data_IF_372302573666
#
_entry.id   IF_372302573666
#
_cell.length_a   1.000
_cell.length_b   1.000
_cell.length_c   1.000
_cell.angle_alpha   90.00
_cell.angle_beta   90.00
_cell.angle_gamma   90.00
#
_symmetry.space_group_name_H-M   'P 1'
#
loop_
_entity.id
_entity.type
_entity.pdbx_description
1 polymer ?
#
# COMPACT_ATOMS: atom_id res chain seq x y z
N UNK A 1 -6.47 28.46 -3.57
CA UNK A 1 -7.51 28.34 -3.83
C UNK A 1 -7.42 26.56 -5.02
N UNK A 2 -7.94 25.71 -4.57
CA UNK A 2 -7.87 24.26 -4.66
C UNK A 2 -8.58 24.18 -6.03
N UNK A 3 -7.73 23.73 -6.86
CA UNK A 3 -8.51 23.06 -8.29
C UNK A 3 -8.99 22.04 -8.12
N UNK A 4 -10.53 22.36 -8.32
CA UNK A 4 -11.74 21.09 -8.26
C UNK A 4 -11.29 20.05 -9.05
N UNK A 5 -10.74 19.95 -10.18
CA UNK A 5 -10.53 18.87 -10.60
C UNK A 5 -9.12 17.89 -9.81
N UNK A 6 -8.44 18.47 -9.10
CA UNK A 6 -7.27 17.79 -7.95
C UNK A 6 -8.13 16.85 -7.15
N UNK A 7 -9.08 17.01 -6.58
CA UNK A 7 -9.82 15.69 -5.56
C UNK A 7 -10.88 15.13 -6.37
N UNK A 8 -11.22 14.95 -7.43
CA UNK A 8 -12.00 13.84 -8.35
C UNK A 8 -11.81 12.98 -8.21
N UNK A 9 -12.17 11.60 -8.14
CA UNK A 9 -11.88 10.40 -8.38
C UNK A 9 -13.39 9.36 -9.06
N UNK A 10 -12.80 8.70 -9.42
CA UNK A 10 -13.84 7.80 -9.44
C UNK A 10 -14.13 5.84 -8.41
N UNK A 11 -15.59 5.84 -8.75
CA UNK A 11 -15.98 4.69 -8.04
C UNK A 11 -16.19 3.59 -8.83
N UNK A 12 -15.82 2.38 -7.97
CA UNK A 12 -16.25 1.17 -7.89
C UNK A 12 -15.62 0.46 -9.07
N UNK A 13 -14.50 1.09 -9.43
CA UNK A 13 -13.03 0.91 -10.63
C UNK A 13 -12.24 -0.33 -10.82
N UNK A 14 -12.12 -0.40 -9.14
CA UNK A 14 -11.00 -1.61 -9.04
C UNK A 14 -11.45 -2.43 -9.20
N UNK A 15 -10.94 -3.40 -10.05
CA UNK A 15 -11.33 -4.72 -9.93
C UNK A 15 -9.78 -5.44 -10.36
N UNK A 16 -9.61 -6.04 -8.99
CA UNK A 16 -8.17 -6.57 -8.41
C UNK A 16 -7.60 -7.35 -9.80
N UNK A 17 -8.11 -8.48 -10.51
CA UNK A 17 -7.02 -9.35 -11.24
C UNK A 17 -6.80 -8.33 -12.24
N UNK A 18 -7.57 -7.34 -12.66
CA UNK A 18 -7.15 -6.32 -13.72
C UNK A 18 -6.06 -5.76 -13.33
N UNK A 19 -6.20 -4.76 -12.16
CA UNK A 19 -5.19 -4.28 -11.40
C UNK A 19 -3.75 -4.95 -11.94
N UNK A 20 -3.98 -6.10 -11.05
CA UNK A 20 -2.81 -7.07 -10.95
C UNK A 20 -2.02 -7.22 -12.51
N UNK A 21 -2.68 -7.89 -13.62
CA UNK A 21 -2.66 -7.99 -14.67
C UNK A 21 -1.95 -6.91 -15.12
N UNK A 22 -2.60 -5.09 -15.20
CA UNK A 22 -2.42 -4.56 -16.00
C UNK A 22 -0.91 -3.79 -15.09
N UNK A 23 -0.84 -3.88 -13.65
CA UNK A 23 0.78 -3.73 -12.88
C UNK A 23 1.62 -4.81 -13.45
N UNK A 24 1.46 -6.03 -13.97
CA UNK A 24 2.38 -6.68 -14.80
C UNK A 24 2.84 -5.95 -16.04
N UNK A 25 1.69 -5.95 -17.00
CA UNK A 25 2.05 -5.36 -18.14
C UNK A 25 3.09 -4.02 -18.37
N UNK A 26 2.71 -3.05 -17.10
CA UNK A 26 3.70 -1.79 -16.85
C UNK A 26 4.76 -2.17 -17.03
N UNK A 27 5.43 -3.73 -15.89
CA UNK A 27 6.56 -3.58 -15.25
C UNK A 27 7.45 -4.88 -16.38
N UNK A 28 6.94 -6.12 -16.96
CA UNK A 28 7.39 -6.86 -17.47
C UNK A 28 8.41 -6.62 -18.54
N UNK A 29 8.65 -5.86 -19.37
CA UNK A 29 9.55 -5.47 -20.16
C UNK A 29 10.80 -5.20 -19.70
N UNK A 30 11.14 -4.40 -18.37
CA UNK A 30 11.69 -3.69 -17.44
C UNK A 30 12.04 -4.32 -15.85
N UNK A 31 11.03 -5.53 -15.82
CA UNK A 31 11.10 -6.27 -14.21
C UNK A 31 12.32 -6.08 -13.57
N UNK A 32 13.74 -6.56 -14.19
CA UNK A 32 14.50 -6.65 -12.96
C UNK A 32 15.10 -5.55 -12.85
N UNK A 33 14.95 -4.16 -13.57
CA UNK A 33 14.85 -2.78 -12.75
C UNK A 33 14.16 -2.43 -12.05
N UNK A 34 12.62 -2.78 -12.09
CA UNK A 34 12.08 -2.48 -10.96
C UNK A 34 12.38 -3.35 -9.75
N UNK A 35 12.32 -4.71 -9.97
CA UNK A 35 12.99 -5.58 -8.91
C UNK A 35 14.31 -4.65 -8.06
N UNK A 36 15.41 -4.48 -8.80
CA UNK A 36 16.24 -3.68 -8.31
C UNK A 36 15.95 -2.18 -7.42
N UNK A 37 14.91 -1.29 -8.05
CA UNK A 37 14.30 -0.24 -7.48
C UNK A 37 13.60 -0.96 -6.08
N UNK A 38 13.07 -1.58 -6.25
CA UNK A 38 11.76 -2.19 -4.85
C UNK A 38 13.16 -2.74 -3.99
N UNK A 39 14.20 -3.56 -4.28
CA UNK A 39 14.82 -3.78 -3.12
C UNK A 39 15.67 -2.53 -2.68
N UNK A 40 16.17 -1.85 -3.14
CA UNK A 40 16.92 -0.73 -3.21
C UNK A 40 15.91 0.41 -1.89
N UNK A 41 14.88 0.79 -2.44
CA UNK A 41 13.72 1.17 -1.98
C UNK A 41 13.36 0.45 0.09
N UNK A 42 13.25 -0.77 -0.19
CA UNK A 42 13.01 -1.08 1.06
C UNK A 42 14.21 -0.98 1.65
N UNK A 43 15.48 -0.80 1.16
CA UNK A 43 16.66 -0.77 2.46
C UNK A 43 16.92 0.89 2.95
N UNK A 44 16.25 1.45 1.76
CA UNK A 44 16.44 2.96 1.91
C UNK A 44 15.41 3.76 2.87
N UNK A 45 14.20 2.61 3.04
CA UNK A 45 13.20 2.93 3.91
C UNK A 45 12.25 4.00 3.98
N UNK A 46 12.25 5.07 2.46
CA UNK A 46 10.86 5.86 2.17
C UNK A 46 11.41 6.50 0.52
N UNK A 47 12.07 5.56 -0.27
CA UNK A 47 11.51 6.34 -1.78
C UNK A 47 10.89 5.28 -2.69
N UNK A 48 9.15 5.88 -2.01
CA UNK A 48 8.18 5.64 -3.35
C UNK A 48 7.59 6.57 -3.62
N UNK A 49 7.84 7.49 -4.69
CA UNK A 49 7.58 8.11 -5.91
C UNK A 49 8.60 8.17 -6.58
N UNK A 50 7.64 8.04 -8.13
CA UNK A 50 8.02 7.97 -9.35
C UNK A 50 8.29 5.77 -9.78
N UNK A 51 6.65 5.86 -9.86
CA UNK A 51 6.56 4.94 -11.13
C UNK A 51 5.79 5.93 -12.22
N UNK A 52 5.79 5.70 -13.25
CA UNK A 52 5.21 5.61 -14.62
C UNK A 52 5.38 6.75 -15.81
N UNK A 53 6.89 6.75 -15.86
CA UNK A 53 7.66 7.97 -16.94
C UNK A 53 8.96 6.91 -16.99
N UNK A 54 9.00 7.17 -18.01
CA UNK A 54 10.69 6.36 -18.00
C UNK A 54 11.53 7.31 -17.43
N UNK A 55 12.13 6.60 -16.52
CA UNK A 55 13.19 7.10 -15.18
C UNK A 55 14.81 7.39 -15.60
N UNK A 56 15.55 8.55 -15.19
CA UNK A 56 16.42 9.08 -15.31
C UNK A 56 16.76 8.86 -14.09
N UNK A 57 18.14 9.06 -13.52
CA UNK A 57 18.85 8.58 -12.35
C UNK A 57 18.92 9.83 -11.53
N UNK A 58 18.83 11.33 -12.24
CA UNK A 58 18.30 12.23 -11.51
C UNK A 58 16.94 12.36 -10.80
N UNK A 59 16.53 11.71 -11.24
CA UNK A 59 14.51 11.46 -10.94
C UNK A 59 15.03 10.61 -9.57
N UNK A 60 15.88 9.32 -9.31
CA UNK A 60 15.76 9.03 -7.95
C UNK A 60 16.18 9.96 -7.04
N UNK A 61 16.39 10.82 -7.23
CA UNK A 61 16.86 12.69 -5.72
C UNK A 61 15.68 13.25 -5.76
N UNK A 62 14.65 13.38 -6.61
CA UNK A 62 13.26 14.39 -7.15
C UNK A 62 12.49 13.90 -5.69
N UNK A 63 12.62 13.11 -5.16
CA UNK A 63 11.71 12.19 -4.08
C UNK A 63 12.52 13.66 -2.69
N UNK A 64 13.11 13.76 -2.45
CA UNK A 64 13.53 15.13 -1.31
C UNK A 64 12.83 16.32 -1.47
N UNK A 65 12.16 16.58 -2.78
CA UNK A 65 11.21 17.83 -2.99
C UNK A 65 9.94 17.96 -1.94
N UNK A 66 9.34 16.61 -1.90
CA UNK A 66 8.10 16.24 -1.77
C UNK A 66 8.83 15.95 0.03
N UNK A 67 9.54 15.83 0.67
CA UNK A 67 10.47 15.27 1.89
C UNK A 67 9.34 15.51 3.30
N UNK A 68 9.25 17.01 3.20
CA UNK A 68 8.83 17.79 4.62
C UNK A 68 7.14 16.89 4.46
N UNK A 69 6.23 16.79 3.26
CA UNK A 69 5.06 16.73 3.47
C UNK A 69 5.19 15.13 3.26
N UNK A 70 5.94 14.26 2.82
CA UNK A 70 5.95 13.01 2.78
C UNK A 70 5.84 12.79 4.84
N UNK A 71 6.61 13.25 5.01
CA UNK A 71 7.07 13.23 6.58
C UNK A 71 6.01 13.83 7.51
N UNK A 72 5.38 14.62 7.13
CA UNK A 72 3.88 15.22 7.89
C UNK A 72 3.23 14.39 7.28
N UNK A 73 3.22 13.16 6.66
CA UNK A 73 1.58 12.15 5.95
C UNK A 73 2.61 11.23 6.73
N UNK A 74 3.55 10.93 7.11
CA UNK A 74 3.89 10.01 7.56
C UNK A 74 3.59 9.67 9.09
N UNK A 75 4.12 11.18 10.14
CA UNK A 75 3.61 11.52 11.41
C UNK A 75 2.26 10.93 11.14
N UNK A 76 1.55 11.43 10.50
CA UNK A 76 -0.30 11.55 10.78
C UNK A 76 -0.81 10.09 10.32
N UNK A 77 0.37 9.18 9.74
CA UNK A 77 -0.21 7.89 9.74
C UNK A 77 0.36 6.98 10.74
N UNK A 78 1.64 7.42 11.35
CA UNK A 78 2.04 6.71 12.50
C UNK A 78 1.71 6.85 13.86
N UNK A 79 1.35 8.24 13.85
CA UNK A 79 0.48 8.40 15.28
C UNK A 79 -0.62 7.54 15.69
N UNK A 80 -1.25 7.72 14.71
CA UNK A 80 -2.54 6.79 15.17
C UNK A 80 -2.70 5.62 15.26
N UNK A 81 -1.54 4.60 14.49
CA UNK A 81 -0.64 3.21 14.49
C UNK A 81 -0.64 3.36 15.96
N UNK A 82 0.46 3.85 16.36
CA UNK A 82 0.93 3.94 17.83
C UNK A 82 -0.07 3.91 18.98
N UNK A 83 -1.27 4.83 18.86
CA UNK A 83 -2.19 5.03 19.81
C UNK A 83 -3.02 3.87 19.78
N UNK A 84 -3.44 3.26 18.69
CA UNK A 84 -3.57 1.29 18.63
C UNK A 84 -2.99 0.91 19.56
N UNK A 85 -1.52 0.56 18.61
CA UNK A 85 -1.04 -0.29 18.46
C UNK A 85 0.09 -0.56 20.29
N UNK A 86 0.20 0.39 20.58
CA UNK A 86 0.97 0.30 22.59
C UNK A 86 0.19 -0.29 23.14
N UNK A 87 -1.62 0.61 23.00
CA UNK A 87 -1.88 -0.08 24.74
C UNK A 87 -2.66 -1.51 23.78
N UNK A 88 -2.44 -1.61 22.49
CA UNK A 88 -2.69 -3.14 22.38
C UNK A 88 -1.71 -4.54 22.25
N UNK A 89 -0.60 -4.12 22.55
CA UNK A 89 0.27 -4.48 22.49
C UNK A 89 0.75 -5.19 24.28
N UNK A 90 0.30 -3.72 24.80
CA UNK A 90 0.59 -3.91 26.71
C UNK A 90 -0.20 -4.42 27.05
N UNK A 91 -1.56 -4.69 26.54
CA UNK A 91 -2.85 -5.55 27.16
C UNK A 91 -2.42 -7.16 26.79
N UNK A 92 -1.78 -7.10 25.75
CA UNK A 92 -1.56 -8.45 25.28
C UNK A 92 -0.23 -9.22 25.91
N UNK A 93 0.92 -8.07 25.91
CA UNK A 93 1.46 -8.34 27.47
C UNK A 93 1.15 -8.95 28.57
N UNK A 94 0.46 -7.81 29.37
CA UNK A 94 -0.61 -8.49 30.38
C UNK A 94 -1.42 -9.50 30.41
N UNK A 95 -1.81 -9.93 28.92
CA UNK A 95 -2.46 -11.14 29.40
C UNK A 95 -1.79 -12.75 29.17
N UNK A 96 -0.45 -12.26 27.95
CA UNK A 96 0.34 -13.27 28.44
C UNK A 96 1.06 -13.55 29.83
N UNK A 97 1.18 -12.60 30.49
CA UNK A 97 2.03 -12.77 31.83
C UNK A 97 0.88 -13.29 32.82
N UNK A 98 -0.68 -12.73 32.75
CA UNK A 98 -1.56 -13.05 33.24
C UNK A 98 -1.64 -15.00 33.07
N UNK A 99 -1.36 -15.50 32.41
CA UNK A 99 -2.12 -16.68 32.09
C UNK A 99 -0.75 -18.01 31.47
N UNK A 100 0.32 -17.25 31.95
CA UNK A 100 1.42 -18.07 31.98
C UNK A 100 1.59 -19.32 33.20
N UNK A 101 1.31 -20.59 33.53
CA UNK A 101 1.61 -21.00 34.39
C UNK A 101 3.22 -20.59 35.59
N UNK A 102 2.18 -20.28 36.32
CA UNK A 102 3.71 -20.51 37.65
C UNK A 102 4.49 -21.89 38.17
N UNK A 103 3.62 -22.59 38.27
CA UNK A 103 4.41 -23.97 38.36
C UNK A 103 4.92 -24.75 37.50
N UNK A 104 6.35 -25.16 37.76
CA UNK A 104 6.97 -26.23 36.73
C UNK A 104 6.17 -27.38 36.02
N UNK A 105 5.22 -27.93 36.91
CA UNK A 105 4.77 -28.93 36.29
C UNK A 105 3.26 -28.77 35.34
N UNK A 106 2.88 -27.65 35.67
CA UNK A 106 1.96 -26.96 34.79
C UNK A 106 2.94 -26.29 33.14
N UNK A 107 3.84 -25.96 33.12
CA UNK A 107 4.61 -25.13 32.37
C UNK A 107 5.33 -26.65 31.02
N UNK A 108 5.56 -28.04 31.85
CA UNK A 108 6.16 -29.35 30.82
C UNK A 108 5.11 -29.50 29.98
N UNK A 109 3.46 -29.00 30.48
CA UNK A 109 2.75 -29.43 29.99
C UNK A 109 2.00 -28.77 28.79
N UNK A 110 2.60 -27.57 28.25
CA UNK A 110 2.62 -26.76 27.21
C UNK A 110 1.26 -25.59 28.00
N UNK A 111 1.41 -24.56 27.23
CA UNK A 111 0.23 -23.18 26.80
C UNK A 111 -0.96 -23.74 26.93
N UNK A 112 -2.02 -23.39 27.81
CA UNK A 112 -3.02 -23.49 28.07
C UNK A 112 -4.16 -23.13 26.53
N UNK A 113 -5.07 -24.06 26.27
CA UNK A 113 -6.04 -23.43 25.31
C UNK A 113 -6.22 -22.41 25.01
N UNK A 114 -6.85 -21.57 26.22
CA UNK A 114 -7.24 -20.29 26.26
C UNK A 114 -6.01 -19.48 25.80
N UNK A 115 -5.14 -19.46 26.45
CA UNK A 115 -4.11 -18.55 25.91
C UNK A 115 -3.48 -18.78 24.37
N UNK A 116 -3.56 -19.75 23.93
CA UNK A 116 -3.43 -20.15 22.02
C UNK A 116 -4.97 -19.29 21.68
N UNK A 117 -6.01 -19.62 22.07
CA UNK A 117 -7.25 -19.01 21.38
C UNK A 117 -7.20 -16.95 21.66
N UNK A 118 -6.95 -17.09 22.97
CA UNK A 118 -6.49 -15.76 23.18
C UNK A 118 -5.32 -14.55 22.10
N UNK A 119 -4.71 -15.39 22.02
CA UNK A 119 -3.20 -14.77 20.71
C UNK A 119 -3.80 -15.09 19.31
N UNK A 120 -4.41 -16.10 19.30
CA UNK A 120 -5.09 -15.67 17.95
C UNK A 120 -6.30 -14.84 17.57
N UNK A 121 -6.90 -14.64 18.21
CA UNK A 121 -8.33 -13.59 18.51
C UNK A 121 -7.52 -12.23 18.57
N UNK A 122 -6.51 -12.66 19.24
CA UNK A 122 -5.48 -10.97 19.39
C UNK A 122 -4.67 -10.61 17.87
N UNK A 123 -4.24 -11.25 17.29
CA UNK A 123 -3.46 -11.64 15.94
C UNK A 123 -4.55 -11.49 14.92
N UNK A 124 -5.62 -11.86 14.99
CA UNK A 124 -6.94 -11.86 13.82
C UNK A 124 -7.63 -10.51 14.26
N UNK A 125 -7.45 -9.66 14.83
CA UNK A 125 -8.19 -8.44 15.50
C UNK A 125 -7.06 -7.44 15.05
N UNK A 126 -5.86 -7.55 15.45
CA UNK A 126 -5.03 -6.49 14.99
C UNK A 126 -4.37 -6.38 13.00
N UNK A 127 -4.66 -8.14 12.42
CA UNK A 127 -4.56 -7.89 11.44
C UNK A 127 -5.76 -7.37 10.23
N UNK A 128 -7.12 -7.01 11.18
CA UNK A 128 -8.38 -6.22 10.51
C UNK A 128 -7.58 -5.07 10.75
N UNK A 129 -7.39 -5.05 12.02
CA UNK A 129 -7.11 -3.22 12.34
C UNK A 129 -6.13 -2.42 11.16
N UNK A 130 -5.08 -3.46 10.88
CA UNK A 130 -3.99 -2.96 10.17
C UNK A 130 -4.42 -3.20 8.65
N UNK A 131 -5.07 -4.06 8.13
CA UNK A 131 -5.59 -3.88 6.88
C UNK A 131 -6.81 -2.91 6.60
N UNK A 132 -7.36 -2.24 7.83
CA UNK A 132 -8.63 -1.16 7.62
C UNK A 132 -7.44 -0.02 7.58
N UNK A 133 -6.77 0.40 8.63
CA UNK A 133 -5.61 1.37 8.18
C UNK A 133 -5.38 1.35 6.76
N UNK A 134 -4.29 0.63 6.14
CA UNK A 134 -3.66 0.44 5.21
C UNK A 134 -4.69 0.97 3.91
N UNK A 135 -5.86 0.21 3.74
CA UNK A 135 -6.87 0.61 2.87
C UNK A 135 -6.76 2.10 2.75
N UNK A 136 -6.80 3.21 4.45
CA UNK A 136 -7.15 4.33 4.24
C UNK A 136 -6.61 4.95 4.07
N UNK A 137 -4.87 4.82 3.86
CA UNK A 137 -3.81 5.46 3.40
C UNK A 137 -3.02 5.21 2.02
N UNK A 138 -3.42 3.90 1.11
CA UNK A 138 -2.67 3.57 0.61
C UNK A 138 -2.63 4.19 -0.62
N UNK A 139 -3.18 5.42 -0.79
CA UNK A 139 -3.30 6.25 -1.64
C UNK A 139 -2.40 7.72 -1.08
N UNK A 140 -2.45 7.95 0.22
CA UNK A 140 -1.97 8.82 0.26
C UNK A 140 -0.46 9.57 -0.59
N UNK A 141 0.55 8.88 0.07
CA UNK A 141 2.03 9.10 -0.86
C UNK A 141 1.60 9.63 -2.07
N UNK A 142 1.30 8.86 -2.91
CA UNK A 142 0.74 8.87 -4.39
C UNK A 142 -0.09 10.27 -4.67
N UNK A 143 -0.71 10.60 -3.68
CA UNK A 143 -1.69 11.94 -3.49
C UNK A 143 -0.57 12.65 -3.99
N UNK A 144 0.44 13.01 -2.85
CA UNK A 144 1.23 14.51 -2.33
C UNK A 144 1.64 14.60 -3.70
N UNK A 145 2.56 13.31 -4.59
CA UNK A 145 3.43 13.52 -5.28
C UNK A 145 2.71 13.60 -6.88
N UNK A 146 1.71 13.20 -6.87
CA UNK A 146 1.22 13.09 -8.28
C UNK A 146 0.26 14.46 -8.50
N UNK A 147 -0.64 14.67 -7.45
CA UNK A 147 -1.41 15.83 -7.17
C UNK A 147 -0.83 17.11 -6.61
N UNK A 148 0.31 17.14 -5.71
CA UNK A 148 0.63 18.40 -5.07
C UNK A 148 -0.24 18.63 -3.65
N UNK A 149 -0.99 17.82 -3.41
CA UNK A 149 -1.69 18.01 -1.93
C UNK A 149 -0.91 18.01 -1.11
N UNK A 150 -1.59 18.75 0.43
CA UNK A 150 -1.24 19.40 1.53
C UNK A 150 -1.26 17.02 1.96
N UNK A 151 -0.07 17.26 3.05
CA UNK A 151 -0.14 15.79 3.82
C UNK A 151 -1.77 14.98 4.36
N UNK A 152 -2.11 16.10 5.15
CA UNK A 152 -3.94 16.17 5.60
C UNK A 152 -4.53 15.60 4.30
N UNK A 153 -4.85 16.45 2.99
CA UNK A 153 -5.50 17.04 2.09
C UNK A 153 -5.65 15.11 1.40
N UNK A 154 -4.03 14.73 1.03
CA UNK A 154 -4.29 13.72 0.74
C UNK A 154 -4.33 12.21 1.70
N UNK A 155 -4.05 12.57 2.65
CA UNK A 155 -5.14 11.68 3.55
C UNK A 155 -6.69 11.35 3.30
N UNK A 156 -7.11 12.52 3.53
CA UNK A 156 -8.83 12.74 3.30
C UNK A 156 -8.99 12.64 2.20
N UNK A 157 -8.56 12.21 0.92
CA UNK A 157 -9.10 12.52 -0.30
C UNK A 157 -8.39 10.69 -0.65
N UNK A 158 -7.39 10.32 -0.37
CA UNK A 158 -7.41 8.45 -0.03
C UNK A 158 -8.28 7.75 0.55
N UNK A 159 -8.41 8.23 1.85
CA UNK A 159 -9.66 7.58 2.74
C UNK A 159 -10.91 7.46 2.43
N UNK A 160 -11.34 8.98 1.35
CA UNK A 160 -12.69 8.79 0.75
C UNK A 160 -12.61 8.06 -0.65
N UNK A 161 -11.86 8.21 -1.10
CA UNK A 161 -11.37 7.66 -2.78
C UNK A 161 -11.22 5.63 -2.64
N UNK A 162 -10.73 5.26 -1.48
CA UNK A 162 -10.61 3.99 -0.71
C UNK A 162 -12.05 3.57 -0.47
N UNK A 163 -12.66 3.94 0.70
CA UNK A 163 -14.26 3.96 1.18
C UNK A 163 -14.92 3.49 -0.03
N UNK A 164 -15.22 4.34 -0.95
CA UNK A 164 -15.92 4.45 -1.97
C UNK A 164 -15.93 3.34 -3.30
N UNK A 165 -14.45 2.54 -2.90
CA UNK A 165 -13.90 1.46 -4.10
C UNK A 165 -13.63 0.87 -2.80
N UNK A 166 -14.05 0.30 -1.74
CA UNK A 166 -13.90 -0.66 -0.65
C UNK A 166 -13.87 -1.94 -0.67
N UNK A 167 -14.69 -2.77 -1.71
CA UNK A 167 -14.70 -3.77 -2.32
C UNK A 167 -13.76 -4.27 -2.80
N UNK A 168 -13.66 -3.95 -4.07
CA UNK A 168 -12.42 -3.71 -5.08
C UNK A 168 -10.48 -3.73 -4.41
N UNK A 169 -10.25 -2.60 -3.52
CA UNK A 169 -9.73 -2.51 -2.53
C UNK A 169 -8.87 -3.39 -1.24
N UNK A 170 -10.37 -4.07 -1.44
CA UNK A 170 -10.05 -5.33 0.05
C UNK A 170 -9.64 -6.30 -0.80
N UNK A 171 -10.43 -6.66 -2.04
CA UNK A 171 -9.82 -7.58 -2.85
C UNK A 171 -8.15 -7.56 -3.52
N UNK A 172 -7.93 -6.30 -4.16
CA UNK A 172 -6.78 -6.25 -4.41
C UNK A 172 -5.61 -6.96 -3.19
N UNK A 173 -5.85 -6.30 -1.88
CA UNK A 173 -4.97 -6.19 -0.71
C UNK A 173 -4.91 -7.94 -0.52
N UNK A 174 -6.55 -8.57 -0.66
CA UNK A 174 -6.27 -10.07 -0.32
C UNK A 174 -5.49 -11.02 -1.77
N UNK A 175 -5.64 -10.75 -2.89
CA UNK A 175 -5.09 -11.10 -3.93
C UNK A 175 -3.31 -11.00 -3.71
N UNK A 176 -3.05 -9.74 -3.88
CA UNK A 176 -1.40 -9.25 -3.36
C UNK A 176 -0.98 -10.08 -1.54
N UNK A 177 -1.86 -10.08 -0.87
CA UNK A 177 -1.09 -11.05 0.64
C UNK A 177 -1.35 -12.72 0.41
N UNK A 178 -2.25 -12.99 -0.52
CA UNK A 178 -2.09 -14.51 -1.39
C UNK A 178 -0.96 -14.56 -1.97
N UNK A 179 -0.40 -13.84 -2.84
CA UNK A 179 0.55 -13.62 -3.67
C UNK A 179 1.81 -13.52 -2.69
N UNK A 180 1.56 -13.02 -1.40
CA UNK A 180 2.55 -12.61 -0.72
C UNK A 180 2.74 -14.29 0.15
N UNK A 181 1.98 -14.94 0.62
CA UNK A 181 2.02 -16.14 0.83
C UNK A 181 2.70 -17.27 -0.01
N UNK A 182 2.26 -17.15 -1.50
CA UNK A 182 3.24 -18.24 -2.30
C UNK A 182 4.76 -17.97 -2.10
N UNK A 183 4.61 -16.23 -1.79
CA UNK A 183 6.04 -15.85 -1.81
C UNK A 183 7.10 -16.77 -1.26
N UNK A 184 6.54 -16.55 0.53
CA UNK A 184 6.71 -16.90 1.52
C UNK A 184 6.84 -18.96 1.43
N UNK A 185 6.39 -19.08 1.03
CA UNK A 185 6.21 -20.95 0.71
C UNK A 185 7.59 -21.08 -0.80
N UNK A 186 7.78 -20.38 -1.10
CA UNK A 186 9.13 -19.97 -2.37
C UNK A 186 10.62 -19.64 -1.33
N UNK A 187 10.84 -19.97 0.12
CA UNK A 187 11.93 -20.11 1.02
C UNK A 187 12.00 -18.46 1.02
N UNK A 188 10.68 -17.44 1.17
CA UNK A 188 10.91 -16.40 1.33
C UNK A 188 11.68 -15.24 0.28
N UNK A 189 12.62 -16.17 -0.58
CA UNK A 189 12.91 -15.63 -1.69
C UNK A 189 11.98 -15.37 -2.83
N UNK A 190 10.84 -15.95 -3.05
CA UNK A 190 9.67 -15.26 -3.57
C UNK A 190 8.84 -14.57 -3.11
N UNK A 191 9.11 -13.44 -2.25
CA UNK A 191 8.57 -12.05 -1.82
C UNK A 191 8.95 -11.03 -2.57
N UNK A 192 10.52 -11.19 -2.48
CA UNK A 192 11.26 -10.50 -3.33
C UNK A 192 10.77 -10.08 -4.52
N UNK A 193 9.85 -11.17 -5.54
CA UNK A 193 9.90 -11.18 -6.84
C UNK A 193 8.36 -10.95 -6.72
N UNK A 194 7.65 -11.06 -5.77
CA UNK A 194 5.89 -10.86 -5.72
C UNK A 194 6.10 -9.32 -5.73
N UNK A 195 6.94 -8.25 -4.91
CA UNK A 195 6.90 -7.18 -4.80
C UNK A 195 6.77 -5.93 -5.43
N UNK A 196 7.78 -5.96 -6.94
CA UNK A 196 7.39 -5.47 -7.70
C UNK A 196 5.90 -5.43 -8.40
N UNK A 197 5.26 -6.72 -8.48
CA UNK A 197 4.17 -6.72 -8.99
C UNK A 197 2.90 -5.97 -8.17
N UNK A 198 3.20 -6.99 -6.71
CA UNK A 198 1.89 -6.02 -5.71
C UNK A 198 2.19 -4.14 -6.11
N UNK A 199 3.63 -3.51 -6.25
CA UNK A 199 3.63 -2.43 -6.08
C UNK A 199 2.98 -1.90 -7.72
N UNK A 200 3.32 -2.56 -8.64
CA UNK A 200 2.50 -1.98 -9.96
C UNK A 200 1.00 -2.36 -10.37
N UNK A 201 0.34 -3.44 -9.28
CA UNK A 201 -0.71 -3.32 -8.95
C UNK A 201 -1.74 -2.26 -8.16
N UNK A 202 -1.13 -1.86 -7.28
CA UNK A 202 -1.04 -0.60 -6.53
C UNK A 202 -1.28 0.73 -7.36
N UNK A 203 -0.41 0.47 -8.60
CA UNK A 203 -0.35 1.90 -9.22
C UNK A 203 -1.43 1.85 -10.52
N UNK A 204 -1.62 0.99 -10.90
CA UNK A 204 -2.59 0.32 -11.67
C UNK A 204 -4.05 0.91 -11.19
N UNK A 205 -4.37 0.36 -9.69
CA UNK A 205 -5.88 0.65 -8.76
C UNK A 205 -5.45 2.10 -8.74
N UNK A 206 -4.58 3.01 -8.84
CA UNK A 206 -4.54 4.45 -8.29
C UNK A 206 -5.05 5.07 -9.61
N UNK A 207 -4.01 4.68 -11.02
CA UNK A 207 -4.45 5.31 -12.08
C UNK A 207 -5.73 5.29 -12.31
N UNK A 208 -6.91 4.20 -11.68
CA UNK A 208 -7.87 3.90 -12.40
C UNK A 208 -8.99 4.76 -11.32
N UNK A 209 -8.85 5.49 -10.24
CA UNK A 209 -9.11 5.74 -9.44
C UNK A 209 -8.58 7.26 -9.50
N UNK A 210 -7.99 7.50 -9.92
CA UNK A 210 -7.32 8.97 -10.05
C UNK A 210 -6.95 8.88 -11.98
N UNK A 211 -7.99 9.20 -12.73
CA UNK A 211 -7.82 9.66 -13.74
C UNK A 211 -6.84 10.70 -13.48
N UNK A 212 -5.90 10.87 -14.83
CA UNK A 212 -4.85 11.92 -14.92
C UNK A 212 -5.43 13.24 -15.03
N UNK A 213 -4.85 14.00 -14.38
CA UNK A 213 -5.36 15.56 -14.96
C UNK A 213 -5.26 16.56 -16.25
N UNK A 214 -5.27 15.79 -17.31
CA UNK A 214 -4.87 16.05 -18.25
C UNK A 214 -5.91 17.64 -18.87
N UNK A 215 -5.24 18.82 -19.09
CA UNK A 215 -6.02 19.58 -19.65
C UNK A 215 -6.56 18.82 -21.25
N UNK A 216 -7.94 19.02 -21.70
CA UNK A 216 -8.18 18.26 -22.79
C UNK A 216 -8.00 18.81 -24.11
N UNK A 217 -6.91 19.16 -24.16
CA UNK A 217 -6.48 20.14 -25.45
C UNK A 217 -5.19 19.22 -26.31
N UNK A 218 -4.64 17.83 -25.39
CA UNK A 218 -3.25 17.96 -26.33
C UNK A 218 -3.86 16.27 -26.76
N UNK A 219 -4.61 15.73 -27.13
CA UNK A 219 -4.38 14.64 -28.00
C UNK A 219 -4.62 15.07 -29.36
N UNK A 220 -3.56 15.14 -29.88
CA UNK A 220 -3.73 15.76 -31.61
C UNK A 220 -4.76 14.86 -32.45
N UNK A 221 -5.60 15.14 -33.41
CA UNK A 221 -6.50 14.52 -34.12
C UNK A 221 -5.49 13.43 -34.98
N UNK A 222 -6.09 12.24 -34.87
CA UNK A 222 -5.45 10.73 -35.56
C UNK A 222 -5.01 11.39 -36.63
N UNK A 223 -3.92 10.95 -37.46
CA UNK A 223 -3.51 11.90 -38.66
C UNK A 223 -5.02 11.63 -40.07
N UNK A 224 -4.82 12.31 -40.27
CA UNK A 224 -6.18 11.80 -41.58
C UNK A 224 -5.35 10.66 -43.01
N UNK A 225 -6.15 9.63 -42.76
CA UNK A 225 -5.98 8.57 -43.54
C UNK A 225 -5.76 9.13 -45.22
N UNK A 226 -4.31 8.80 -45.16
CA UNK A 226 -4.01 9.13 -46.35
C UNK A 226 -3.15 8.21 -47.11
N UNK A 227 -4.07 7.06 -47.55
CA UNK A 227 -3.79 6.00 -48.40
C UNK A 227 -5.06 6.23 -49.55
N UNK A 228 -4.64 6.91 -50.66
CA UNK A 228 -5.18 6.49 -51.85
C UNK A 228 -3.81 4.97 -52.06
#
# INVERSE_FOLDING_TARGET
MMNPNTTDFNRGVVAPVECLKEGWALIKDQYWLFLGISVVGMLIGSAFAIVLKPVEFGDLFKGFDYFVQGLVAAAIQTVPIFIVLVPAFAMFFAFTIASMPHDRYARDQGPPPGFIIGVILFVLVMMVISLAIHILFVFAYPLIVDRKLSGWDAIRLSARASMKNFGGMLGLILLNFLLGILGVFACYVGVFFVMPISFASYAAAYRRIFPDIAPSIMSPPPPPASWA
#
